data_IF_740085839947
#
_entry.id   IF_740085839947
#
_cell.length_a   1.000
_cell.length_b   1.000
_cell.length_c   1.000
_cell.angle_alpha   90.00
_cell.angle_beta   90.00
_cell.angle_gamma   90.00
#
_symmetry.space_group_name_H-M   'P 1'
#
loop_
_entity.id
_entity.type
_entity.pdbx_description
1 polymer ?
#
# COMPACT_ATOMS: atom_id res chain seq x y z
N UNK A 1 0.75 30.86 -8.26
CA UNK A 1 0.25 30.53 -6.49
C UNK A 1 -1.10 30.79 -6.46
N UNK A 2 -1.99 29.94 -5.98
CA UNK A 2 -3.72 30.08 -5.99
C UNK A 2 -3.74 30.32 -4.82
N UNK A 3 -5.06 31.78 -4.72
CA UNK A 3 -5.38 32.37 -3.63
C UNK A 3 -6.81 32.51 -3.25
N UNK A 4 -6.86 32.55 -1.72
CA UNK A 4 -8.20 32.27 -1.07
C UNK A 4 -9.15 33.13 -1.75
N UNK A 5 -10.33 32.28 -2.14
CA UNK A 5 -11.58 32.81 -2.74
C UNK A 5 -11.56 32.58 -4.23
N UNK A 6 -10.09 32.15 -5.16
CA UNK A 6 -10.38 32.12 -6.24
C UNK A 6 -11.22 30.63 -6.59
N UNK A 7 -11.68 30.65 -7.83
CA UNK A 7 -12.14 29.31 -8.10
C UNK A 7 -11.11 28.38 -8.95
N UNK A 8 -10.83 27.17 -8.36
CA UNK A 8 -10.19 26.00 -9.31
C UNK A 8 -10.52 24.96 -9.93
N UNK A 9 -9.98 24.24 -10.68
CA UNK A 9 -10.62 22.93 -11.63
C UNK A 9 -10.25 21.90 -10.35
N UNK A 10 -11.36 21.29 -10.11
CA UNK A 10 -10.85 20.18 -9.30
C UNK A 10 -11.52 18.75 -9.75
N UNK A 11 -10.78 17.91 -9.81
CA UNK A 11 -10.89 16.62 -10.62
C UNK A 11 -10.99 15.69 -9.17
N UNK A 12 -12.16 14.47 -9.21
CA UNK A 12 -12.19 13.54 -8.58
C UNK A 12 -12.53 12.37 -9.06
N UNK A 13 -11.87 11.21 -8.53
CA UNK A 13 -12.36 9.67 -8.57
C UNK A 13 -13.29 9.28 -7.68
N UNK A 14 -14.73 8.86 -8.04
CA UNK A 14 -15.88 8.81 -6.98
C UNK A 14 -16.28 7.08 -7.20
N UNK A 15 -16.26 6.95 -6.45
CA UNK A 15 -17.29 4.99 -6.17
C UNK A 15 -18.42 5.18 -6.51
N UNK A 16 -18.81 5.06 -7.47
CA UNK A 16 -20.54 5.09 -8.20
C UNK A 16 -21.19 4.29 -6.89
N UNK A 17 -20.60 3.02 -6.40
CA UNK A 17 -21.76 2.53 -5.17
C UNK A 17 -20.58 1.60 -4.58
N UNK A 18 -21.12 1.43 -3.59
CA UNK A 18 -20.63 0.15 -2.38
C UNK A 18 -19.48 -1.35 -3.71
N UNK A 19 -18.46 -1.32 -3.41
CA UNK A 19 -17.73 -2.66 -4.20
C UNK A 19 -18.22 -4.07 -3.87
N UNK A 20 -19.10 -5.10 -4.86
CA UNK A 20 -19.16 -5.98 -3.62
C UNK A 20 -17.96 -7.08 -5.05
N UNK A 21 -16.92 -7.78 -3.88
CA UNK A 21 -15.78 -8.74 -4.35
C UNK A 21 -14.65 -7.67 -5.10
N UNK A 22 -14.27 -8.31 -6.08
CA UNK A 22 -13.28 -7.00 -6.51
C UNK A 22 -13.41 -6.13 -7.10
N UNK A 23 -13.03 -4.62 -6.63
CA UNK A 23 -12.77 -3.57 -7.10
C UNK A 23 -12.61 -3.85 -8.95
N UNK A 24 -13.41 -2.68 -9.88
CA UNK A 24 -13.61 -2.46 -11.33
C UNK A 24 -13.11 -1.52 -11.56
N UNK A 25 -12.83 -0.66 -12.93
CA UNK A 25 -12.77 0.87 -12.95
C UNK A 25 -13.75 0.95 -13.41
N UNK A 26 -14.85 0.14 -13.79
CA UNK A 26 -16.23 0.32 -13.52
C UNK A 26 -17.12 1.25 -12.84
N UNK A 27 -16.57 0.40 -11.76
CA UNK A 27 -17.11 1.25 -10.33
C UNK A 27 -16.55 2.04 -9.86
N UNK A 28 -15.70 3.16 -10.23
CA UNK A 28 -15.43 4.22 -10.33
C UNK A 28 -15.76 4.99 -11.69
N UNK A 29 -16.06 6.75 -11.58
CA UNK A 29 -16.32 7.53 -12.27
C UNK A 29 -15.39 8.96 -11.96
N UNK A 30 -14.69 9.43 -12.97
CA UNK A 30 -14.18 10.91 -13.09
C UNK A 30 -15.16 11.92 -13.16
N UNK A 31 -15.34 12.57 -12.28
CA UNK A 31 -16.12 13.68 -12.04
C UNK A 31 -14.86 15.35 -12.27
N UNK A 32 -15.21 15.96 -12.82
CA UNK A 32 -14.63 17.50 -13.14
C UNK A 32 -15.44 18.20 -12.68
N UNK A 33 -15.13 18.75 -11.73
CA UNK A 33 -15.79 20.13 -10.98
C UNK A 33 -15.23 21.63 -10.65
N UNK A 34 -15.77 22.82 -10.34
CA UNK A 34 -14.48 23.55 -9.87
C UNK A 34 -15.47 23.84 -8.27
N UNK A 35 -14.05 24.26 -7.36
CA UNK A 35 -14.07 24.85 -6.21
C UNK A 35 -13.70 25.91 -5.89
N UNK A 36 -14.43 26.35 -4.81
CA UNK A 36 -13.92 28.28 -4.59
C UNK A 36 -12.76 28.15 -3.29
N UNK A 37 -11.56 28.45 -3.54
CA UNK A 37 -10.62 27.83 -2.53
C UNK A 37 -11.35 28.72 -0.89
N UNK A 38 -11.53 28.12 -0.05
CA UNK A 38 -11.81 29.00 1.31
C UNK A 38 -11.09 28.27 2.49
N UNK A 39 -10.93 28.76 3.46
CA UNK A 39 -10.21 28.94 4.78
C UNK A 39 -11.48 28.65 5.69
N UNK A 40 -11.47 27.95 7.01
CA UNK A 40 -12.72 28.00 7.64
C UNK A 40 -12.67 29.12 8.21
N UNK A 41 -14.27 29.75 8.31
CA UNK A 41 -13.93 31.24 8.53
C UNK A 41 -13.20 31.54 9.96
N UNK A 42 -12.90 30.90 11.03
CA UNK A 42 -12.17 31.12 11.97
C UNK A 42 -10.72 30.43 12.48
N UNK A 43 -10.42 30.11 11.22
CA UNK A 43 -9.03 29.29 11.35
C UNK A 43 -8.05 30.02 11.48
N UNK A 44 -7.35 30.78 13.13
CA UNK A 44 -5.85 31.64 12.69
C UNK A 44 -4.65 30.44 12.33
N UNK A 45 -4.84 29.61 11.73
CA UNK A 45 -3.37 28.28 11.64
C UNK A 45 -3.50 27.51 10.27
N UNK A 46 -4.61 27.42 9.32
CA UNK A 46 -5.32 27.13 8.38
C UNK A 46 -4.82 27.12 7.22
N UNK A 47 -3.86 26.31 6.60
CA UNK A 47 -3.01 26.38 5.33
C UNK A 47 -3.75 25.44 4.22
N UNK A 48 -4.25 26.02 2.76
CA UNK A 48 -4.60 25.23 2.07
C UNK A 48 -3.62 24.31 1.56
N UNK A 49 -3.65 23.11 1.29
CA UNK A 49 -2.68 21.91 0.52
C UNK A 49 -3.15 21.32 -0.90
N UNK A 50 -2.17 21.64 -1.51
CA UNK A 50 -2.62 20.92 -3.05
C UNK A 50 -2.00 19.44 -2.95
N UNK A 51 -2.77 18.89 -2.65
CA UNK A 51 -1.97 17.88 -3.20
C UNK A 51 -1.66 17.10 -4.36
N UNK A 52 -0.05 16.45 -4.53
CA UNK A 52 0.42 16.24 -5.34
C UNK A 52 0.62 14.56 -5.85
N UNK A 53 0.46 13.78 -4.93
CA UNK A 53 0.31 12.68 -4.87
C UNK A 53 -0.89 12.49 -4.18
N UNK A 54 -1.51 10.76 -4.51
CA UNK A 54 -2.05 10.16 -3.73
C UNK A 54 -1.74 8.85 -3.86
N UNK A 55 -1.69 8.15 -2.41
CA UNK A 55 -1.22 6.94 -2.15
C UNK A 55 -1.93 5.75 -2.21
N UNK A 56 -1.90 4.58 -2.93
CA UNK A 56 -3.02 3.27 -3.26
C UNK A 56 -2.56 2.54 -2.12
N UNK A 57 -3.20 2.23 -0.93
CA UNK A 57 -3.23 1.32 0.10
C UNK A 57 -4.56 -0.31 -0.01
N UNK A 58 -3.46 -0.96 -0.01
CA UNK A 58 -4.52 -2.05 0.56
C UNK A 58 -5.61 -1.78 1.36
N UNK A 59 -5.85 -1.20 2.71
CA UNK A 59 -6.84 -1.20 3.55
C UNK A 59 -7.51 -0.37 2.96
N UNK A 60 -7.60 0.31 1.42
CA UNK A 60 -8.62 1.31 1.31
C UNK A 60 -9.57 0.25 0.67
N UNK A 61 -9.62 -0.75 0.56
CA UNK A 61 -10.81 -2.13 0.27
C UNK A 61 -11.85 -2.28 1.22
N UNK A 62 -11.25 -2.31 2.19
CA UNK A 62 -12.19 -2.28 3.79
C UNK A 62 -13.13 -1.09 3.83
N UNK A 63 -13.29 -0.10 3.06
CA UNK A 63 -13.59 1.39 3.09
C UNK A 63 -14.52 1.23 1.90
N UNK A 64 -13.89 0.49 0.70
CA UNK A 64 -15.16 0.18 -0.19
C UNK A 64 -16.15 -0.64 0.38
N UNK A 65 -16.23 -1.05 0.92
CA UNK A 65 -17.67 -2.03 1.15
C UNK A 65 -18.74 -2.06 2.32
N UNK A 66 -19.87 -2.40 1.40
CA UNK A 66 -20.85 -2.49 2.94
C UNK A 66 -20.08 -3.64 3.90
N UNK A 67 -20.37 -3.42 5.00
CA UNK A 67 -19.36 -4.45 6.09
C UNK A 67 -20.17 -5.65 6.13
N UNK A 68 -19.38 -6.76 5.81
CA UNK A 68 -19.21 -8.04 5.87
C UNK A 68 -18.45 -8.70 5.33
N UNK A 69 -17.39 -9.70 5.83
CA UNK A 69 -16.43 -10.69 5.82
C UNK A 69 -15.60 -11.16 4.27
N UNK A 70 -14.59 -11.93 4.28
CA UNK A 70 -13.40 -11.95 3.56
C UNK A 70 -13.13 -13.05 2.55
N UNK A 71 -12.45 -13.55 1.26
CA UNK A 71 -11.62 -12.71 0.46
C UNK A 71 -11.15 -13.83 -0.34
N UNK A 72 -10.95 -13.54 -1.37
CA UNK A 72 -10.28 -14.04 -2.73
C UNK A 72 -8.92 -14.11 -3.68
N UNK A 73 -8.74 -14.90 -4.09
CA UNK A 73 -7.55 -15.67 -4.83
C UNK A 73 -6.60 -14.89 -5.54
N UNK A 74 -5.38 -15.42 -5.72
CA UNK A 74 -4.05 -14.55 -6.17
C UNK A 74 -3.47 -14.30 -7.42
N UNK A 75 -2.76 -13.69 -7.81
CA UNK A 75 -1.99 -12.94 -9.02
C UNK A 75 -0.58 -13.49 -9.48
N UNK A 76 0.06 -14.46 -10.25
CA UNK A 76 1.67 -14.13 -10.44
C UNK A 76 1.63 -13.77 -11.84
N UNK A 77 2.77 -13.04 -12.23
CA UNK A 77 4.34 -13.29 -11.94
C UNK A 77 5.48 -12.50 -11.49
N UNK A 78 6.35 -12.49 -11.19
CA UNK A 78 7.83 -11.82 -11.89
C UNK A 78 8.95 -10.84 -11.03
N UNK A 79 8.74 -10.78 -9.45
CA UNK A 79 9.48 -9.76 -9.17
C UNK A 79 10.38 -10.99 -7.82
N UNK A 80 10.92 -11.64 -7.39
CA UNK A 80 12.13 -12.54 -6.75
C UNK A 80 13.06 -11.73 -7.01
N UNK A 81 13.83 -11.39 -8.01
CA UNK A 81 15.04 -10.89 -8.32
C UNK A 81 14.96 -9.70 -8.16
N UNK A 82 14.17 -8.90 -7.86
CA UNK A 82 14.28 -7.15 -7.09
C UNK A 82 14.25 -7.40 -5.48
N UNK A 83 13.71 -8.52 -4.85
CA UNK A 83 13.75 -9.03 -3.75
C UNK A 83 15.50 -8.81 -2.92
N UNK A 84 16.04 -9.83 -4.01
CA UNK A 84 17.53 -10.20 -3.60
C UNK A 84 18.30 -8.86 -3.90
N UNK A 85 18.23 -8.39 -5.24
CA UNK A 85 19.33 -7.67 -5.96
C UNK A 85 19.26 -6.10 -5.60
N UNK A 86 18.35 -6.09 -5.22
CA UNK A 86 18.01 -4.33 -4.91
C UNK A 86 17.50 -4.49 -3.12
N UNK A 87 16.78 -4.92 -2.40
CA UNK A 87 16.49 -4.90 -1.45
C UNK A 87 17.33 -5.74 0.04
N UNK A 88 18.27 -6.72 -0.90
CA UNK A 88 19.03 -7.18 0.04
C UNK A 88 18.26 -8.81 1.18
N UNK A 89 17.19 -8.87 0.30
CA UNK A 89 17.20 -10.02 1.04
C UNK A 89 17.87 -11.16 0.93
N UNK A 90 17.96 -11.97 1.56
CA UNK A 90 19.00 -13.19 1.54
C UNK A 90 18.26 -14.36 0.60
N UNK A 91 17.09 -14.50 0.52
CA UNK A 91 16.31 -15.31 -0.13
C UNK A 91 14.68 -14.99 -0.27
N UNK A 92 14.13 -14.70 -1.45
CA UNK A 92 12.48 -14.68 -2.00
C UNK A 92 12.29 -16.33 -2.86
N UNK A 93 10.65 -16.49 -2.95
CA UNK A 93 10.36 -16.78 -3.36
C UNK A 93 8.77 -16.40 -4.32
N UNK A 94 8.08 -16.92 -4.87
CA UNK A 94 7.01 -16.78 -5.49
C UNK A 94 5.80 -17.85 -5.54
N UNK A 95 5.31 -17.18 -3.87
CA UNK A 95 4.63 -18.28 -3.68
C UNK A 95 3.13 -19.05 -4.31
N UNK A 96 2.93 -18.22 -5.27
CA UNK A 96 1.79 -18.94 -6.08
C UNK A 96 2.75 -20.10 -7.19
N UNK A 97 3.72 -20.21 -7.63
CA UNK A 97 4.52 -21.12 -8.53
C UNK A 97 4.84 -22.40 -7.31
N UNK A 98 4.60 -22.25 -6.16
CA UNK A 98 5.37 -22.76 -5.00
C UNK A 98 3.75 -23.84 -4.87
N UNK A 99 4.03 -24.98 -5.64
CA UNK A 99 2.91 -26.29 -5.31
C UNK A 99 2.27 -26.50 -3.49
N UNK A 100 3.27 -26.03 -2.26
CA UNK A 100 3.64 -26.62 -1.45
C UNK A 100 4.37 -25.29 -0.76
N UNK A 101 3.95 -24.97 0.18
CA UNK A 101 4.28 -23.40 0.76
C UNK A 101 4.76 -24.00 2.31
N UNK A 102 4.55 -24.72 2.83
CA UNK A 102 5.47 -25.48 4.10
C UNK A 102 6.96 -25.75 3.34
N UNK A 103 6.44 -27.00 2.52
CA UNK A 103 7.79 -27.27 1.85
C UNK A 103 8.92 -26.50 1.49
N UNK A 104 7.90 -25.08 1.00
CA UNK A 104 9.01 -23.90 0.52
C UNK A 104 9.51 -23.04 1.33
N UNK A 105 9.01 -22.78 2.82
CA UNK A 105 9.29 -22.08 3.63
C UNK A 105 10.51 -22.95 4.06
N UNK A 106 10.16 -23.87 4.51
CA UNK A 106 11.57 -25.39 5.21
C UNK A 106 13.21 -25.38 4.18
N UNK A 107 12.81 -24.92 3.16
CA UNK A 107 14.06 -24.87 2.37
C UNK A 107 14.81 -23.95 2.92
N UNK A 108 14.18 -22.68 2.66
CA UNK A 108 14.76 -21.50 3.09
C UNK A 108 15.04 -21.16 4.28
N UNK A 109 14.39 -22.02 5.66
CA UNK A 109 14.21 -21.90 6.90
C UNK A 109 14.64 -23.36 7.81
N UNK A 110 15.81 -23.60 7.01
CA UNK A 110 16.12 -25.69 7.77
C UNK A 110 15.89 -25.27 9.28
N UNK A 111 15.80 -24.38 9.68
CA UNK A 111 16.49 -24.34 11.33
C UNK A 111 14.93 -23.46 12.06
N UNK A 112 14.11 -23.34 11.39
CA UNK A 112 12.58 -22.92 11.18
C UNK A 112 12.35 -21.09 11.63
N UNK A 113 11.55 -20.68 12.08
CA UNK A 113 11.06 -19.00 11.72
C UNK A 113 11.31 -18.63 13.02
N UNK A 114 12.36 -17.99 13.49
CA UNK A 114 12.02 -16.79 15.13
C UNK A 114 11.25 -16.00 14.90
N UNK A 115 10.59 -14.82 13.93
CA UNK A 115 9.91 -13.62 13.81
C UNK A 115 9.57 -13.46 11.98
N UNK A 116 8.22 -14.05 12.30
CA UNK A 116 7.18 -13.22 11.18
C UNK A 116 6.29 -12.45 11.36
N UNK A 117 6.46 -11.75 9.88
CA UNK A 117 6.12 -9.72 10.02
C UNK A 117 4.60 -10.33 9.03
N UNK A 118 3.54 -10.23 9.68
CA UNK A 118 2.23 -11.09 9.11
C UNK A 118 1.20 -10.08 8.44
N UNK A 119 1.37 -10.27 7.18
CA UNK A 119 0.81 -8.68 6.40
C UNK A 119 -0.23 -9.50 5.88
N UNK A 120 -0.69 -10.77 5.39
CA UNK A 120 -1.25 -11.16 4.11
C UNK A 120 -2.42 -12.47 5.22
N UNK A 121 -1.63 -13.25 5.64
CA UNK A 121 -2.49 -14.27 6.28
C UNK A 121 -3.03 -15.48 5.73
N UNK A 122 -3.98 -15.88 5.85
CA UNK A 122 -4.53 -17.63 5.12
C UNK A 122 -3.40 -18.20 5.37
N UNK A 123 -3.63 -19.13 4.36
CA UNK A 123 -2.50 -20.04 3.87
C UNK A 123 -1.11 -19.90 3.81
N UNK A 124 -0.87 -18.62 3.85
CA UNK A 124 0.97 -18.45 4.52
C UNK A 124 1.12 -18.31 5.53
N UNK A 125 -0.10 -17.74 6.79
CA UNK A 125 -0.20 -17.89 8.06
C UNK A 125 0.37 -19.63 8.54
N UNK A 126 -0.43 -20.05 7.90
CA UNK A 126 -0.98 -21.82 8.00
C UNK A 126 0.73 -22.29 8.04
N UNK A 127 0.83 -21.89 7.01
CA UNK A 127 2.41 -22.60 6.05
C UNK A 127 3.55 -21.60 7.18
N UNK A 128 3.67 -20.94 8.01
CA UNK A 128 4.06 -20.22 8.51
C UNK A 128 4.58 -20.93 9.87
N UNK A 129 3.15 -20.77 10.68
CA UNK A 129 2.91 -21.57 11.97
C UNK A 129 3.28 -22.88 12.16
N UNK A 130 3.43 -24.14 10.87
CA UNK A 130 3.37 -24.96 11.73
C UNK A 130 5.66 -25.28 10.82
N UNK A 131 6.37 -23.84 10.19
CA UNK A 131 7.55 -23.47 10.34
C UNK A 131 8.08 -22.90 10.89
N UNK A 132 7.42 -22.64 12.51
CA UNK A 132 7.98 -21.20 13.44
C UNK A 132 8.71 -22.42 14.25
N UNK A 133 9.96 -21.72 14.65
CA UNK A 133 10.92 -22.40 15.84
C UNK A 133 10.00 -22.06 16.98
N UNK A 134 10.61 -22.64 18.16
CA UNK A 134 9.80 -22.65 19.53
C UNK A 134 10.19 -21.52 19.97
N UNK A 135 9.38 -20.49 20.60
CA UNK A 135 9.78 -19.33 21.08
C UNK A 135 9.58 -18.15 19.87
N UNK A 136 9.44 -18.49 18.74
CA UNK A 136 9.25 -17.83 17.75
C UNK A 136 8.00 -16.53 17.29
N UNK A 137 8.04 -15.60 17.42
CA UNK A 137 6.98 -14.62 17.40
C UNK A 137 6.38 -14.23 16.73
N UNK A 138 5.20 -13.89 16.77
CA UNK A 138 4.60 -13.30 14.78
C UNK A 138 3.92 -11.98 15.34
N UNK A 139 4.53 -10.84 14.65
CA UNK A 139 4.02 -9.58 14.61
C UNK A 139 3.20 -9.51 13.38
N UNK A 140 1.38 -9.07 14.07
CA UNK A 140 0.38 -9.39 12.97
C UNK A 140 0.04 -7.62 12.63
N UNK A 141 0.85 -6.99 11.64
CA UNK A 141 0.41 -5.74 11.07
C UNK A 141 -0.60 -5.39 10.60
N UNK A 142 -0.89 -6.46 10.11
CA UNK A 142 -2.12 -6.13 8.86
C UNK A 142 -3.13 -5.16 9.26
N UNK A 143 -3.77 -4.79 10.15
CA UNK A 143 -4.55 -3.88 10.75
C UNK A 143 -4.79 -2.78 11.42
N UNK A 144 -3.78 -2.61 12.28
CA UNK A 144 -3.26 -1.43 13.35
C UNK A 144 -2.30 0.12 12.96
N UNK A 145 -1.66 0.59 11.88
CA UNK A 145 -0.61 1.41 12.15
C UNK A 145 -1.06 2.95 13.14
N UNK A 146 -2.47 2.79 13.84
CA UNK A 146 -2.72 3.56 14.51
C UNK A 146 -2.05 4.18 15.94
N UNK A 147 -2.40 2.99 16.22
CA UNK A 147 -1.62 2.60 17.70
C UNK A 147 -0.42 3.05 17.73
N UNK A 148 0.72 2.76 16.93
CA UNK A 148 1.80 3.13 16.67
C UNK A 148 2.40 4.89 16.55
N UNK A 149 1.49 5.52 16.15
CA UNK A 149 1.18 7.28 15.81
C UNK A 149 2.28 7.94 16.07
N UNK A 150 2.30 7.49 17.36
CA UNK A 150 2.88 8.44 19.00
C UNK A 150 4.79 7.98 18.40
N UNK A 151 5.39 7.06 18.05
CA UNK A 151 6.50 6.45 17.86
C UNK A 151 7.27 7.14 16.11
N UNK A 152 5.62 7.89 15.17
CA UNK A 152 6.13 8.25 13.97
C UNK A 152 7.74 8.98 14.02
N UNK A 153 7.40 10.12 15.32
CA UNK A 153 8.61 11.20 15.19
C UNK A 153 10.06 10.25 15.40
N UNK A 154 9.96 9.89 16.29
CA UNK A 154 11.31 8.39 16.17
C UNK A 154 11.46 7.63 15.12
N UNK A 155 10.23 7.09 14.39
CA UNK A 155 10.62 6.43 13.49
C UNK A 155 11.45 6.90 12.31
N UNK A 156 10.98 9.22 12.39
CA UNK A 156 11.62 9.39 10.70
C UNK A 156 13.10 9.94 11.53
N UNK A 157 13.28 10.33 12.84
CA UNK A 157 14.60 10.30 13.64
C UNK A 157 15.27 9.39 12.62
N UNK A 158 15.03 7.99 13.20
CA UNK A 158 15.99 6.38 12.66
C UNK A 158 15.76 6.37 11.41
N UNK A 159 14.79 6.57 10.59
CA UNK A 159 15.17 6.12 9.32
C UNK A 159 15.10 7.26 8.39
N UNK A 160 15.38 8.49 8.31
CA UNK A 160 15.63 9.54 7.51
C UNK A 160 17.52 9.47 7.37
N UNK A 161 17.83 9.23 7.90
CA UNK A 161 19.75 9.40 8.00
C UNK A 161 19.60 7.84 7.01
N UNK A 162 19.33 6.90 7.49
CA UNK A 162 19.14 5.73 6.64
C UNK A 162 19.11 5.51 5.02
N UNK A 163 17.88 6.24 5.07
CA UNK A 163 17.54 6.49 3.31
C UNK A 163 18.36 7.89 2.79
N UNK A 164 19.18 8.54 3.19
CA UNK A 164 19.95 9.39 3.17
C UNK A 164 21.19 9.10 2.39
N UNK A 165 21.63 8.08 3.53
CA UNK A 165 22.78 7.24 3.41
C UNK A 165 22.87 6.50 2.25
N UNK A 166 21.62 5.58 1.75
CA UNK A 166 21.12 5.05 1.06
C UNK A 166 21.22 3.13 1.71
N UNK A 167 21.26 3.29 3.02
CA UNK A 167 21.05 2.19 3.34
C UNK A 167 19.55 1.60 3.61
N UNK A 168 19.02 2.40 3.50
CA UNK A 168 17.32 2.06 3.24
C UNK A 168 17.35 2.67 2.06
N UNK A 169 16.94 1.46 0.54
CA UNK A 169 16.09 2.13 -0.39
C UNK A 169 14.54 1.62 0.07
N UNK A 170 13.76 2.16 -1.02
CA UNK A 170 12.49 2.32 -1.54
C UNK A 170 12.42 2.06 -3.14
N UNK A 171 10.97 1.45 -3.21
CA UNK A 171 10.46 1.67 -4.92
C UNK A 171 9.06 1.78 -4.60
N UNK A 172 8.57 2.70 -5.71
CA UNK A 172 7.34 3.12 -5.87
C UNK A 172 7.09 2.72 -7.47
N UNK A 173 5.91 2.24 -7.59
CA UNK A 173 5.29 2.36 -8.70
C UNK A 173 4.10 3.77 -8.94
N UNK A 174 5.09 4.67 -9.85
CA UNK A 174 4.50 5.77 -10.32
C UNK A 174 3.91 6.03 -11.63
N UNK A 175 2.77 6.28 -11.19
CA UNK A 175 1.38 6.67 -12.91
C UNK A 175 1.13 7.90 -12.26
N UNK A 176 1.06 8.50 -13.62
CA UNK A 176 0.60 10.03 -13.68
C UNK A 176 -0.92 10.00 -13.70
N UNK A 177 -1.38 11.49 -13.47
CA UNK A 177 -2.59 11.74 -13.44
C UNK A 177 -3.40 11.02 -13.00
N UNK A 178 -4.58 11.66 -12.38
CA UNK A 178 -5.70 11.00 -11.50
C UNK A 178 -6.96 10.46 -12.40
N UNK A 179 -6.75 10.80 -13.46
CA UNK A 179 -7.53 9.57 -14.23
C UNK A 179 -6.78 7.86 -14.45
N UNK A 180 -5.40 7.80 -14.28
CA UNK A 180 -5.11 6.63 -14.28
C UNK A 180 -5.21 6.10 -12.72
N UNK A 181 -5.97 6.36 -11.30
CA UNK A 181 -6.03 5.70 -10.29
C UNK A 181 -6.97 5.01 -10.22
N UNK A 182 -8.31 4.82 -11.05
CA UNK A 182 -8.79 3.75 -11.17
C UNK A 182 -7.88 2.52 -11.60
N UNK A 183 -6.84 2.26 -12.71
CA UNK A 183 -6.33 1.42 -13.18
C UNK A 183 -5.04 0.94 -12.45
N UNK A 184 -4.57 2.03 -11.27
CA UNK A 184 -3.56 1.74 -10.18
C UNK A 184 -3.72 0.83 -9.41
N UNK A 185 -5.11 1.62 -8.72
CA UNK A 185 -5.42 1.07 -7.43
C UNK A 185 -6.08 -0.59 -7.72
N UNK A 186 -6.70 -0.91 -9.08
CA UNK A 186 -6.57 -2.26 -9.55
C UNK A 186 -5.78 -3.16 -9.73
N UNK A 187 -4.63 -2.58 -9.76
CA UNK A 187 -3.37 -2.66 -10.04
C UNK A 187 -2.64 -3.54 -9.10
N UNK A 188 -3.14 -2.52 -7.82
CA UNK A 188 -2.52 -2.72 -6.83
C UNK A 188 -3.23 -4.06 -6.16
N UNK A 189 -4.41 -3.90 -6.60
CA UNK A 189 -5.28 -5.33 -5.68
C UNK A 189 -5.13 -6.76 -6.29
N UNK A 190 -4.54 -6.45 -7.60
CA UNK A 190 -3.98 -7.93 -8.87
C UNK A 190 -3.30 -8.16 -8.43
N UNK A 191 -1.63 -7.24 -7.86
CA UNK A 191 -0.52 -7.36 -7.23
C UNK A 191 0.54 -7.23 -8.69
N UNK A 192 -0.30 -6.41 -9.60
CA UNK A 192 0.73 -5.79 -10.90
C UNK A 192 1.63 -4.46 -10.59
N UNK A 193 1.83 -4.04 -9.38
CA UNK A 193 2.39 -3.27 -8.91
C UNK A 193 3.60 -4.01 -8.46
N UNK A 194 4.38 -3.09 -8.71
CA UNK A 194 6.23 -2.97 -8.23
C UNK A 194 6.87 -2.17 -7.08
N UNK A 195 6.36 -2.48 -5.78
CA UNK A 195 6.56 -1.75 -4.41
C UNK A 195 5.76 -0.69 -4.31
N UNK A 196 5.69 0.41 -3.89
CA UNK A 196 4.63 1.37 -3.19
C UNK A 196 3.85 2.18 -4.57
N UNK A 197 2.37 1.52 -4.39
CA UNK A 197 1.83 2.28 -6.01
C UNK A 197 1.51 3.89 -5.03
N UNK A 198 1.82 4.80 -6.26
CA UNK A 198 1.35 6.04 -6.46
C UNK A 198 0.83 6.56 -7.59
N UNK A 199 0.06 7.44 -6.93
CA UNK A 199 -0.65 8.35 -8.41
C UNK A 199 -0.21 9.77 -8.60
N UNK A 200 0.93 10.63 -9.26
CA UNK A 200 0.84 11.73 -9.29
C UNK A 200 -0.29 12.73 -10.09
N UNK A 201 -0.74 13.15 -9.30
CA UNK A 201 -1.81 14.26 -9.85
C UNK A 201 -1.75 15.58 -10.41
N UNK A 202 -0.44 15.99 -10.05
CA UNK A 202 -0.08 17.09 -10.72
C UNK A 202 0.69 16.94 -11.87
N UNK A 203 1.12 17.33 -12.60
CA UNK A 203 2.68 17.36 -13.39
C UNK A 203 3.47 18.02 -12.85
N UNK A 204 4.86 16.88 -12.81
CA UNK A 204 6.08 17.19 -12.48
C UNK A 204 6.31 18.49 -13.12
N UNK A 205 5.97 19.80 -12.63
CA UNK A 205 7.09 21.20 -13.01
C UNK A 205 8.65 20.73 -13.07
#
# INVERSE_FOLDING_TARGET
>A
MAVVGEEVSNKQIILKEYVSGFPKESDMVMKTGTIRLKLPEDSKNAILVKNLYLSCDPYMRSRMRKSEENYVEPFTPGSVDLLKNKFGFDEAFNYKEEKDLEAALKRYFSSGINIYFENVGVKMLDAVLVNMRLHGCIAVCGFLVFDCYHLYPKFLEMILPHIKEGKITYVEDVVEGLESAPAALIGLFSGRNVGKQVVVVVARE
#
